data_IF_526714917195
#
_entry.id   IF_526714917195
#
_cell.length_a   1.000
_cell.length_b   1.000
_cell.length_c   1.000
_cell.angle_alpha   90.00
_cell.angle_beta   90.00
_cell.angle_gamma   90.00
#
_symmetry.space_group_name_H-M   'P 1'
#
loop_
_entity.id
_entity.type
_entity.pdbx_description
1 polymer ?
#
# COMPACT_ATOMS: atom_id res chain seq x y z
N UNK A 1 2.45 -3.00 54.88
CA UNK A 1 2.20 -2.07 54.07
C UNK A 1 2.83 -3.07 52.57
N UNK A 2 2.33 -3.09 52.07
CA UNK A 2 2.59 -4.06 50.34
C UNK A 2 2.14 -3.30 49.55
N UNK A 3 3.36 -2.95 48.75
CA UNK A 3 3.32 -1.97 47.80
C UNK A 3 3.23 -3.19 46.47
N UNK A 4 2.05 -2.62 45.42
CA UNK A 4 1.58 -3.29 44.89
C UNK A 4 2.23 -2.76 43.42
N UNK A 5 3.07 -3.67 42.99
CA UNK A 5 3.36 -3.66 41.75
C UNK A 5 2.39 -3.79 40.69
N UNK A 6 2.00 -2.53 40.39
CA UNK A 6 1.32 -2.58 38.79
C UNK A 6 2.03 -2.91 38.17
N UNK A 7 1.92 -4.00 37.42
CA UNK A 7 2.37 -4.42 35.93
C UNK A 7 1.90 -3.53 34.63
N UNK A 8 2.76 -3.03 34.43
CA UNK A 8 2.52 -1.82 33.26
C UNK A 8 2.94 -2.98 32.24
N UNK A 9 1.54 -3.23 31.47
CA UNK A 9 1.56 -4.19 30.37
C UNK A 9 2.33 -3.28 29.30
N UNK A 10 3.38 -3.04 28.95
CA UNK A 10 4.07 -2.49 27.32
C UNK A 10 3.18 -2.68 26.05
N UNK A 11 2.29 -2.02 26.07
CA UNK A 11 1.42 -2.07 25.17
C UNK A 11 2.57 -1.52 23.73
N UNK A 12 2.36 -1.83 22.63
CA UNK A 12 2.92 -1.29 21.67
C UNK A 12 2.48 0.03 21.52
N UNK A 13 3.33 1.13 21.65
CA UNK A 13 3.27 2.62 21.28
C UNK A 13 4.51 3.15 20.44
N UNK A 14 3.56 3.64 18.81
CA UNK A 14 4.67 4.57 18.10
C UNK A 14 4.69 5.88 18.53
N UNK A 15 5.71 6.18 18.16
CA UNK A 15 6.26 7.92 18.27
C UNK A 15 6.38 8.30 16.51
N UNK A 16 6.07 9.53 16.72
CA UNK A 16 6.82 10.63 15.97
C UNK A 16 8.51 10.24 16.18
N UNK A 17 9.05 10.27 15.08
CA UNK A 17 10.20 9.79 14.53
C UNK A 17 11.52 11.22 13.78
N UNK A 18 10.71 10.94 12.68
CA UNK A 18 11.46 12.32 12.00
C UNK A 18 10.10 12.76 11.34
N UNK A 19 10.05 14.00 10.11
CA UNK A 19 9.39 14.36 8.56
C UNK A 19 10.17 14.63 7.84
N UNK A 20 9.80 14.07 6.71
CA UNK A 20 10.31 14.58 5.44
C UNK A 20 9.55 15.25 4.35
N UNK A 21 10.35 16.48 4.42
CA UNK A 21 9.17 18.34 4.02
C UNK A 21 9.93 17.68 2.40
N UNK A 22 9.43 18.18 1.31
CA UNK A 22 10.15 18.28 0.25
C UNK A 22 8.98 18.35 -1.04
N UNK A 23 8.10 17.53 -1.25
CA UNK A 23 7.03 17.11 -2.26
C UNK A 23 5.54 19.10 -1.96
N UNK A 24 5.83 19.54 -2.98
CA UNK A 24 4.80 20.06 -3.09
C UNK A 24 3.33 19.88 -3.21
N UNK A 25 3.03 18.50 -3.56
CA UNK A 25 1.68 18.51 -3.67
C UNK A 25 1.36 17.12 -3.20
N UNK A 26 -0.03 16.43 -3.29
CA UNK A 26 0.02 15.25 -2.51
C UNK A 26 0.91 14.00 -2.31
N UNK A 27 1.06 13.59 -1.56
CA UNK A 27 1.81 11.92 -2.02
C UNK A 27 1.05 10.82 -1.72
N UNK A 28 0.55 9.80 -3.03
CA UNK A 28 0.06 9.01 -3.14
C UNK A 28 0.81 7.20 -3.05
N UNK A 29 1.69 7.18 -3.18
CA UNK A 29 2.40 6.10 -2.67
C UNK A 29 3.90 6.20 -2.41
N UNK A 30 4.28 5.10 -1.31
CA UNK A 30 5.91 5.05 -0.80
C UNK A 30 5.93 3.85 -1.52
N UNK A 31 7.17 3.28 -1.17
CA UNK A 31 8.07 1.85 -1.56
C UNK A 31 9.79 2.37 -0.98
N UNK A 32 10.54 1.46 -0.44
CA UNK A 32 11.78 1.10 0.00
C UNK A 32 12.64 0.47 -1.17
N UNK A 33 13.80 0.87 -0.60
CA UNK A 33 15.04 -0.36 -0.25
C UNK A 33 15.51 -0.37 0.86
N UNK A 34 16.27 -1.22 1.10
CA UNK A 34 16.75 -0.97 2.12
C UNK A 34 17.22 0.14 3.19
N UNK A 35 18.03 1.11 2.07
CA UNK A 35 18.61 2.38 3.02
C UNK A 35 18.10 3.54 2.62
N UNK A 36 16.66 3.44 1.55
CA UNK A 36 15.58 4.45 1.15
C UNK A 36 14.86 4.48 1.34
N UNK A 37 13.73 5.46 1.41
CA UNK A 37 12.35 5.63 1.26
C UNK A 37 12.03 6.42 -0.43
N UNK A 38 11.11 5.80 -1.30
CA UNK A 38 10.80 6.36 -2.69
C UNK A 38 9.26 7.13 -2.64
N UNK A 39 9.05 8.37 -2.33
CA UNK A 39 7.81 8.38 -2.57
C UNK A 39 7.00 8.85 -4.13
N UNK A 40 5.68 8.81 -4.46
CA UNK A 40 5.15 9.64 -5.65
C UNK A 40 4.09 10.16 -5.02
N UNK A 41 4.09 12.02 -5.79
CA UNK A 41 3.28 12.55 -5.69
C UNK A 41 2.37 13.22 -6.63
N UNK A 42 1.29 14.33 -6.27
CA UNK A 42 0.77 15.08 -7.43
C UNK A 42 1.84 16.09 -7.97
N UNK A 43 2.69 16.67 -7.56
CA UNK A 43 3.80 17.76 -8.11
C UNK A 43 4.44 17.21 -9.19
N UNK A 44 4.03 15.48 -9.45
CA UNK A 44 4.69 14.81 -10.90
C UNK A 44 6.41 14.70 -10.50
N UNK A 45 6.60 14.25 -9.18
CA UNK A 45 7.92 14.33 -8.53
C UNK A 45 7.83 12.64 -7.90
N UNK A 46 9.30 11.79 -8.77
CA UNK A 46 9.34 10.63 -7.42
C UNK A 46 10.75 11.22 -7.33
N UNK A 47 10.76 10.93 -5.55
CA UNK A 47 11.98 11.33 -4.83
C UNK A 47 12.44 9.70 -4.23
N UNK A 48 13.99 10.17 -3.79
CA UNK A 48 14.60 8.92 -3.07
C UNK A 48 14.88 10.14 -1.99
N UNK A 49 14.48 9.37 -0.89
CA UNK A 49 14.84 9.74 0.45
C UNK A 49 15.61 8.50 1.28
N UNK A 50 16.86 9.54 2.28
CA UNK A 50 17.51 8.50 3.40
C UNK A 50 16.63 7.95 4.36
N UNK A 51 16.29 6.74 4.53
CA UNK A 51 15.91 5.89 5.42
C UNK A 51 16.16 6.46 6.65
N UNK A 52 17.01 6.81 7.17
CA UNK A 52 17.63 7.00 8.31
C UNK A 52 17.18 8.52 9.05
N UNK A 53 17.80 9.52 8.35
CA UNK A 53 17.21 10.65 8.51
C UNK A 53 16.24 11.55 7.89
N UNK A 54 15.85 10.72 6.62
CA UNK A 54 14.83 11.21 5.56
C UNK A 54 15.42 12.72 4.95
N UNK A 55 16.55 12.91 4.73
CA UNK A 55 17.49 13.84 3.63
C UNK A 55 17.17 13.27 2.09
N UNK A 56 17.08 14.28 1.61
CA UNK A 56 16.58 14.33 -0.22
C UNK A 56 17.87 13.41 -0.59
N UNK A 57 17.75 12.75 -1.44
CA UNK A 57 19.29 12.17 -2.34
C UNK A 57 19.27 13.46 -3.91
N UNK A 58 20.24 12.72 -4.20
CA UNK A 58 20.32 13.20 -5.94
C UNK A 58 19.55 12.68 -6.65
N UNK A 59 18.50 11.73 -6.57
CA UNK A 59 18.07 11.13 -7.21
C UNK A 59 16.61 11.58 -7.40
N UNK A 60 16.27 12.31 -8.24
CA UNK A 60 14.33 12.58 -8.71
C UNK A 60 14.39 12.56 -10.12
N UNK A 61 13.22 12.07 -10.22
CA UNK A 61 12.22 11.52 -11.37
C UNK A 61 11.61 12.93 -11.61
N UNK A 62 11.57 13.51 -12.89
CA UNK A 62 10.60 14.52 -13.41
C UNK A 62 9.65 13.85 -14.18
N UNK A 63 8.26 13.74 -14.28
CA UNK A 63 7.61 12.95 -14.56
C UNK A 63 6.60 14.16 -15.43
N UNK A 64 6.13 13.73 -16.76
CA UNK A 64 5.20 14.56 -17.23
C UNK A 64 4.03 14.71 -16.76
N UNK A 65 3.47 13.69 -15.80
CA UNK A 65 1.80 13.70 -15.23
C UNK A 65 2.01 13.13 -13.94
N UNK A 66 1.60 13.18 -12.72
CA UNK A 66 1.46 12.28 -11.27
C UNK A 66 1.48 10.87 -11.69
N UNK A 67 2.33 10.52 -10.52
CA UNK A 67 2.32 9.19 -10.35
C UNK A 67 1.51 8.64 -9.22
N UNK A 68 0.34 7.58 -8.87
CA UNK A 68 -0.20 6.90 -8.17
C UNK A 68 0.21 5.72 -7.86
N UNK A 69 1.03 4.94 -8.13
CA UNK A 69 2.01 3.71 -7.80
C UNK A 69 2.93 4.02 -8.18
N UNK A 70 3.56 3.33 -7.01
CA UNK A 70 5.38 2.79 -7.14
C UNK A 70 5.66 1.36 -6.58
N UNK A 71 6.32 0.89 -7.23
CA UNK A 71 7.24 -0.16 -6.73
C UNK A 71 8.60 -0.45 -6.88
N UNK A 72 9.34 -1.05 -5.32
CA UNK A 72 11.01 -0.79 -5.67
C UNK A 72 11.14 -2.50 -5.78
N UNK A 73 11.97 -2.82 -6.98
CA UNK A 73 12.51 -4.14 -7.05
C UNK A 73 13.29 -4.01 -6.61
N UNK A 74 14.35 -4.85 -5.23
CA UNK A 74 15.38 -5.14 -4.85
C UNK A 74 16.43 -5.76 -5.72
N UNK A 75 16.02 -7.02 -6.26
CA UNK A 75 16.71 -7.58 -7.23
C UNK A 75 17.41 -7.08 -8.31
N UNK A 76 16.72 -6.09 -8.85
CA UNK A 76 17.85 -5.75 -10.23
C UNK A 76 17.51 -4.04 -10.21
N UNK A 77 17.42 -3.81 -8.77
CA UNK A 77 17.51 -2.12 -8.58
C UNK A 77 16.66 -0.93 -9.82
N UNK A 78 15.42 -1.67 -9.70
CA UNK A 78 14.17 -1.15 -10.71
C UNK A 78 13.41 -0.22 -9.82
N UNK A 79 12.75 0.64 -10.22
CA UNK A 79 11.79 1.67 -9.83
C UNK A 79 10.77 1.54 -10.77
N UNK A 80 9.72 0.87 -10.48
CA UNK A 80 8.42 0.91 -11.00
C UNK A 80 7.62 2.24 -10.98
N UNK A 81 7.49 2.69 -12.01
CA UNK A 81 6.49 3.90 -11.95
C UNK A 81 5.28 4.15 -12.55
N UNK A 82 3.73 4.03 -11.87
CA UNK A 82 2.62 3.93 -12.80
C UNK A 82 1.83 5.17 -12.67
N UNK A 83 2.08 5.67 -14.22
CA UNK A 83 1.38 7.29 -14.30
C UNK A 83 0.12 7.25 -14.37
N UNK A 84 -0.60 8.29 -14.13
CA UNK A 84 -1.87 8.76 -14.14
C UNK A 84 -2.31 9.31 -15.94
N UNK A 85 -1.51 8.78 -16.73
CA UNK A 85 -1.74 8.67 -18.13
C UNK A 85 -1.69 7.23 -18.41
N UNK A 86 -1.27 6.43 -17.77
CA UNK A 86 -1.21 4.69 -17.91
C UNK A 86 0.27 4.59 -18.70
N UNK A 87 1.09 5.67 -18.40
CA UNK A 87 2.17 5.00 -18.54
C UNK A 87 3.05 4.18 -17.67
N UNK A 88 4.09 3.14 -17.62
CA UNK A 88 4.21 2.14 -16.90
C UNK A 88 5.55 2.69 -16.74
N UNK A 89 6.81 3.23 -16.11
CA UNK A 89 7.99 3.64 -16.35
C UNK A 89 8.91 2.62 -15.43
N UNK A 90 9.90 2.29 -15.90
CA UNK A 90 10.97 1.59 -15.00
C UNK A 90 12.42 2.34 -15.34
N UNK A 91 12.61 2.75 -14.15
CA UNK A 91 13.84 3.36 -13.49
C UNK A 91 14.98 2.70 -13.23
N UNK A 92 16.36 2.93 -13.70
CA UNK A 92 17.42 1.70 -12.90
C UNK A 92 17.71 2.96 -12.30
N UNK A 93 18.05 2.66 -10.30
CA UNK A 93 18.28 3.80 -9.83
C UNK A 93 19.83 3.53 -9.34
N UNK A 94 20.27 3.42 -9.66
CA UNK A 94 22.21 3.28 -10.15
C UNK A 94 22.89 3.99 -10.85
N UNK A 95 21.79 3.82 -11.87
CA UNK A 95 22.14 4.35 -13.53
C UNK A 95 21.55 5.67 -13.25
N UNK A 96 19.94 6.26 -12.14
CA UNK A 96 19.59 7.13 -12.62
C UNK A 96 18.41 7.67 -13.99
N UNK A 97 18.44 6.69 -15.03
CA UNK A 97 18.22 6.34 -15.81
C UNK A 97 16.80 5.54 -16.52
N UNK A 98 15.80 5.68 -17.09
CA UNK A 98 14.82 5.76 -17.72
C UNK A 98 15.26 4.05 -18.18
N UNK A 99 14.80 2.86 -18.43
CA UNK A 99 15.09 1.46 -18.86
C UNK A 99 14.21 1.63 -19.33
N UNK A 100 12.84 1.56 -19.84
CA UNK A 100 11.70 1.68 -20.62
C UNK A 100 10.18 2.20 -20.30
N UNK A 101 9.80 2.50 -20.84
CA UNK A 101 8.47 2.59 -21.36
C UNK A 101 7.46 1.98 -21.57
N UNK A 102 6.05 1.60 -21.08
CA UNK A 102 5.37 0.99 -21.68
C UNK A 102 3.64 1.51 -21.62
N UNK A 103 2.88 1.61 -22.87
CA UNK A 103 1.64 1.83 -22.94
C UNK A 103 0.44 1.16 -22.93
N UNK A 104 1.00 0.37 -22.60
CA UNK A 104 -0.13 -0.87 -22.54
C UNK A 104 -1.78 -0.28 -22.03
N UNK A 105 -1.96 0.16 -20.60
CA UNK A 105 -2.50 0.87 -20.17
C UNK A 105 -2.74 2.27 -21.01
N UNK A 106 -4.12 2.98 -21.06
CA UNK A 106 -4.76 4.14 -21.22
C UNK A 106 -5.10 4.91 -20.32
N UNK A 107 -5.01 4.56 -19.00
CA UNK A 107 -5.59 5.23 -18.33
C UNK A 107 -4.99 5.12 -16.66
N UNK A 108 -4.96 5.72 -15.76
CA UNK A 108 -3.99 5.66 -14.74
C UNK A 108 -4.05 4.42 -13.91
N UNK A 109 -2.95 4.24 -13.25
CA UNK A 109 -2.12 3.32 -13.25
C UNK A 109 -2.19 3.58 -11.47
N UNK A 110 -3.00 2.55 -10.57
CA UNK A 110 -3.66 2.72 -9.53
C UNK A 110 -2.63 1.79 -8.77
N UNK A 111 -2.38 0.63 -8.59
CA UNK A 111 -1.58 -0.13 -8.02
C UNK A 111 -0.45 -1.26 -8.73
N UNK A 112 0.15 -1.53 -8.34
CA UNK A 112 1.65 -2.56 -8.64
C UNK A 112 1.82 -3.22 -7.72
N UNK A 113 1.58 -4.62 -7.76
CA UNK A 113 2.06 -5.40 -6.91
C UNK A 113 2.92 -6.73 -7.69
N UNK A 114 3.97 -7.48 -6.81
CA UNK A 114 4.98 -7.95 -7.28
C UNK A 114 4.51 -9.68 -6.33
N UNK A 115 4.95 -10.43 -7.38
CA UNK A 115 5.21 -12.45 -7.06
C UNK A 115 6.11 -12.50 -7.42
N UNK A 116 6.49 -12.88 -5.55
CA UNK A 116 7.73 -13.12 -5.71
C UNK A 116 8.15 -14.86 -5.84
N UNK A 117 6.86 -15.36 -6.18
CA UNK A 117 7.40 -17.01 -6.59
C UNK A 117 7.51 -17.22 -8.00
N UNK A 118 6.68 -15.94 -8.90
CA UNK A 118 6.63 -16.51 -10.14
C UNK A 118 7.45 -15.18 -10.83
N UNK A 119 7.99 -14.42 -9.92
CA UNK A 119 8.45 -13.14 -10.32
C UNK A 119 8.14 -12.45 -11.05
N UNK A 120 6.41 -12.23 -11.50
CA UNK A 120 5.55 -11.76 -11.99
C UNK A 120 5.58 -9.87 -11.17
N UNK A 121 4.92 -9.00 -12.23
CA UNK A 121 4.65 -7.75 -11.60
C UNK A 121 3.16 -7.78 -12.24
N UNK A 122 2.15 -7.83 -11.22
CA UNK A 122 0.51 -6.67 -11.38
C UNK A 122 0.36 -5.46 -11.45
N UNK A 123 0.03 -4.83 -12.41
CA UNK A 123 -0.64 -3.87 -12.69
C UNK A 123 -2.25 -3.37 -12.72
N UNK A 124 -2.63 -2.90 -12.01
CA UNK A 124 -3.77 -2.50 -11.98
C UNK A 124 -4.38 -0.79 -12.63
N UNK A 125 -5.71 -0.88 -13.32
CA UNK A 125 -5.66 0.65 -14.03
C UNK A 125 -6.76 1.16 -13.30
N UNK A 126 -7.07 2.54 -13.63
CA UNK A 126 -8.32 2.88 -13.65
C UNK A 126 -9.84 2.22 -14.33
N UNK A 127 -9.72 1.70 -15.31
CA UNK A 127 -10.45 1.09 -16.41
C UNK A 127 -11.14 -0.28 -15.76
N UNK A 128 -10.65 -0.97 -15.21
CA UNK A 128 -10.06 -2.20 -14.20
C UNK A 128 -9.33 -3.19 -15.28
N UNK A 129 -8.23 -3.08 -16.09
CA UNK A 129 -7.23 -3.91 -16.85
C UNK A 129 -6.46 -4.20 -15.57
N UNK A 130 -6.43 -5.72 -15.60
CA UNK A 130 -5.31 -5.90 -14.78
C UNK A 130 -4.34 -6.66 -15.80
N UNK A 131 -2.83 -6.01 -16.12
CA UNK A 131 -1.79 -7.06 -16.63
C UNK A 131 -0.80 -7.36 -16.05
N UNK A 132 -0.47 -8.27 -16.33
CA UNK A 132 1.04 -9.06 -15.49
C UNK A 132 2.02 -9.23 -16.36
N UNK A 133 2.92 -9.06 -16.16
CA UNK A 133 4.54 -9.08 -16.41
C UNK A 133 5.89 -9.66 -15.71
N UNK A 134 5.99 -10.45 -16.93
CA UNK A 134 7.41 -11.19 -16.46
C UNK A 134 8.45 -9.92 -16.46
N UNK A 135 9.51 -10.06 -14.99
CA UNK A 135 10.04 -9.08 -14.15
C UNK A 135 11.12 -9.01 -14.84
N UNK A 136 11.45 -10.15 -15.24
CA UNK A 136 13.06 -10.41 -16.31
C UNK A 136 13.06 -10.04 -17.45
N UNK A 137 12.23 -10.56 -18.14
CA UNK A 137 11.84 -10.12 -19.99
C UNK A 137 11.15 -8.74 -19.66
N UNK A 138 9.99 -8.16 -18.76
CA UNK A 138 9.75 -7.13 -19.29
C UNK A 138 8.30 -7.67 -20.33
N UNK A 139 8.11 -8.58 -20.51
CA UNK A 139 7.55 -9.08 -21.64
C UNK A 139 5.50 -9.29 -20.80
N UNK A 140 4.40 -8.84 -21.70
CA UNK A 140 3.71 -8.77 -21.32
C UNK A 140 3.01 -10.22 -21.50
N UNK A 141 2.79 -10.64 -20.12
CA UNK A 141 2.08 -12.34 -20.47
C UNK A 141 0.38 -12.31 -20.51
N UNK A 142 -0.14 -11.58 -19.90
CA UNK A 142 -1.72 -11.11 -19.82
C UNK A 142 -2.15 -10.08 -19.45
N UNK A 143 -3.53 -10.10 -20.34
CA UNK A 143 -3.88 -8.55 -19.50
C UNK A 143 -5.41 -8.89 -19.31
N UNK A 144 -6.37 -8.71 -18.63
CA UNK A 144 -7.58 -9.13 -17.90
C UNK A 144 -8.45 -7.74 -18.06
N UNK A 145 -9.31 -7.62 -18.99
CA UNK A 145 -10.60 -6.71 -18.16
C UNK A 145 -11.64 -7.05 -17.27
N UNK A 146 -11.16 -6.53 -15.74
CA UNK A 146 -12.76 -7.03 -14.73
C UNK A 146 -13.55 -6.49 -15.06
N UNK A 147 -14.13 -5.35 -15.88
CA UNK A 147 -15.13 -4.60 -15.81
C UNK A 147 -15.91 -4.24 -14.78
N UNK A 148 -14.52 -3.81 -13.99
CA UNK A 148 -14.91 -3.58 -12.61
C UNK A 148 -14.95 -1.96 -11.77
N UNK A 149 -14.47 -1.11 -13.06
CA UNK A 149 -13.76 0.72 -12.83
C UNK A 149 -12.18 0.23 -12.16
N UNK A 150 -12.32 0.94 -11.57
CA UNK A 150 -10.48 1.41 -11.08
C UNK A 150 -10.18 -0.33 -9.91
N UNK A 151 -9.09 -0.77 -10.22
CA UNK A 151 -8.01 -1.36 -9.37
C UNK A 151 -7.30 -0.94 -8.29
N UNK A 152 -7.48 -0.41 -7.55
CA UNK A 152 -6.81 0.27 -6.52
C UNK A 152 -6.27 -0.55 -5.21
N UNK A 153 -6.19 -1.77 -5.14
CA UNK A 153 -5.64 -2.33 -4.39
C UNK A 153 -5.64 -3.82 -4.54
N UNK A 154 -4.70 -4.58 -4.65
CA UNK A 154 -3.51 -5.53 -4.66
C UNK A 154 -2.90 -6.13 -3.75
N UNK A 155 -3.17 -7.69 -3.67
CA UNK A 155 -2.47 -8.11 -2.75
C UNK A 155 -1.84 -9.88 -3.06
N UNK A 156 -0.39 -10.04 -3.78
CA UNK A 156 -0.16 -11.25 -3.51
C UNK A 156 0.18 -11.97 -1.97
N UNK A 157 -0.78 -13.31 -2.44
CA UNK A 157 0.02 -14.28 -0.63
C UNK A 157 0.63 -15.08 -1.55
N UNK A 158 2.10 -15.51 -1.22
CA UNK A 158 2.89 -16.64 -1.50
C UNK A 158 2.52 -17.67 -0.80
N UNK A 159 1.91 -17.68 0.20
CA UNK A 159 1.54 -18.91 0.74
C UNK A 159 0.60 -19.99 0.15
N UNK A 160 -0.55 -19.05 -0.05
CA UNK A 160 -1.67 -19.61 -0.65
C UNK A 160 -1.36 -19.82 -2.44
N UNK A 161 -0.49 -18.93 -2.84
CA UNK A 161 -0.04 -18.71 -4.13
C UNK A 161 -1.68 -18.16 -5.33
N UNK A 162 -2.44 -16.94 -4.20
CA UNK A 162 -3.14 -16.34 -4.84
C UNK A 162 -3.12 -14.83 -4.86
N UNK A 163 -3.82 -14.08 -5.64
CA UNK A 163 -3.86 -12.16 -5.94
C UNK A 163 -5.10 -12.45 -5.66
N UNK A 164 -5.18 -11.45 -4.75
CA UNK A 164 -6.12 -10.85 -4.61
C UNK A 164 -6.49 -9.25 -5.23
N UNK A 165 -7.81 -8.73 -5.16
CA UNK A 165 -8.10 -8.05 -6.03
C UNK A 165 -9.28 -6.64 -6.23
N UNK A 166 -9.12 -6.08 -5.08
CA UNK A 166 -9.85 -4.92 -4.89
C UNK A 166 -10.33 -4.07 -6.09
N UNK A 167 -12.18 -4.34 -5.78
CA UNK A 167 -12.44 -3.56 -7.14
C UNK A 167 -13.13 -2.44 -6.93
N UNK A 168 -13.36 -0.91 -7.79
CA UNK A 168 -14.12 -0.13 -7.41
C UNK A 168 -15.37 -0.43 -6.63
N UNK A 169 -16.30 -1.31 -7.95
CA UNK A 169 -17.44 -1.79 -7.25
C UNK A 169 -17.74 -2.42 -6.22
N UNK A 170 -16.29 -2.52 -5.52
CA UNK A 170 -16.87 -2.96 -3.81
C UNK A 170 -16.48 -4.51 -4.06
N UNK A 171 -16.25 -5.39 -4.95
CA UNK A 171 -15.71 -6.87 -5.04
C UNK A 171 -14.53 -7.07 -4.77
N UNK A 172 -14.35 -8.32 -4.21
CA UNK A 172 -12.76 -8.61 -4.54
C UNK A 172 -12.83 -9.72 -4.88
N UNK A 173 -12.21 -10.03 -6.49
CA UNK A 173 -11.93 -11.32 -6.74
C UNK A 173 -10.39 -11.84 -6.62
N UNK A 174 -10.52 -13.65 -6.27
CA UNK A 174 -9.56 -14.10 -6.29
C UNK A 174 -9.15 -14.87 -7.56
N UNK A 175 -7.89 -14.71 -7.42
CA UNK A 175 -7.10 -15.49 -9.16
C UNK A 175 -5.91 -16.21 -8.30
N UNK A 176 -6.09 -17.70 -8.88
CA UNK A 176 -4.36 -18.59 -8.56
C UNK A 176 -3.90 -18.01 -9.81
N UNK A 177 -2.44 -18.44 -9.23
CA UNK A 177 -1.46 -17.74 -10.09
C UNK A 177 -0.27 -18.62 -10.74
N UNK A 178 -1.18 -19.87 -11.46
CA UNK A 178 -0.70 -20.81 -12.30
C UNK A 178 -1.02 -20.08 -13.82
N UNK A 179 -1.97 -20.06 -13.51
CA UNK A 179 -2.51 -19.60 -14.82
C UNK A 179 -3.70 -18.60 -14.83
N UNK A 180 -3.79 -17.85 -14.07
CA UNK A 180 -4.40 -16.78 -13.43
C UNK A 180 -5.94 -17.16 -13.40
N UNK A 181 -6.63 -18.05 -13.21
CA UNK A 181 -7.84 -18.19 -13.23
C UNK A 181 -9.03 -17.62 -12.14
N UNK A 182 -9.89 -17.14 -12.69
CA UNK A 182 -10.71 -16.57 -10.93
C UNK A 182 -11.14 -17.84 -10.58
N UNK A 183 -10.96 -17.79 -9.49
CA UNK A 183 -11.65 -18.36 -8.59
C UNK A 183 -12.67 -18.31 -7.93
N UNK A 184 -12.63 -17.28 -7.37
CA UNK A 184 -13.59 -16.43 -7.04
C UNK A 184 -13.88 -15.07 -6.87
N UNK A 185 -15.13 -14.23 -7.23
CA UNK A 185 -15.54 -12.76 -6.60
C UNK A 185 -16.47 -13.03 -5.69
N UNK A 186 -16.69 -11.54 -4.42
CA UNK A 186 -17.41 -11.54 -3.81
C UNK A 186 -17.90 -10.09 -3.49
N UNK A 187 -18.82 -9.96 -2.87
CA UNK A 187 -18.65 -8.52 -2.33
C UNK A 187 -18.73 -8.47 -0.97
N UNK A 188 -17.52 -6.84 -1.08
CA UNK A 188 -16.87 -6.55 0.32
C UNK A 188 -16.88 -5.55 0.74
N UNK A 189 -17.21 -4.66 0.04
CA UNK A 189 -17.39 -3.00 0.53
C UNK A 189 -18.44 -2.88 -0.64
N UNK A 190 -19.61 -1.33 0.07
CA UNK A 190 -20.36 -0.79 -0.58
C UNK A 190 -20.14 0.02 -1.54
N UNK A 191 -18.99 0.72 -1.31
CA UNK A 191 -18.67 1.91 -1.94
C UNK A 191 -17.46 1.41 -3.12
N UNK A 192 -16.81 0.88 -2.68
CA UNK A 192 -15.50 0.02 -3.70
C UNK A 192 -14.61 -0.07 -2.57
N UNK A 193 -13.20 -0.70 -2.87
CA UNK A 193 -12.29 -1.51 -2.26
C UNK A 193 -11.12 -0.55 -2.71
N UNK A 194 -10.41 -0.14 -1.37
CA UNK A 194 -9.75 0.62 -1.24
C UNK A 194 -8.10 0.27 -0.82
N UNK A 195 -8.08 -0.63 0.06
CA UNK A 195 -6.94 -1.30 0.11
C UNK A 195 -7.40 -2.65 0.81
N UNK A 196 -6.19 -3.60 0.43
CA UNK A 196 -6.63 -5.17 1.21
C UNK A 196 -5.03 -5.70 1.81
N UNK A 197 -5.41 -6.57 2.94
CA UNK A 197 -3.96 -7.10 3.28
C UNK A 197 -4.53 -8.81 3.52
N UNK A 198 -3.74 -9.21 3.66
CA UNK A 198 -3.61 -11.03 3.94
C UNK A 198 -2.72 -11.20 4.81
N UNK A 199 -3.51 -11.86 5.87
CA UNK A 199 -2.87 -12.48 6.94
C UNK A 199 -2.44 -13.64 6.91
N UNK A 200 -1.14 -14.02 6.79
CA UNK A 200 -0.75 -15.31 6.35
C UNK A 200 -0.64 -16.52 7.02
N UNK A 201 -0.65 -16.13 8.44
CA UNK A 201 -0.53 -17.12 9.63
C UNK A 201 -2.12 -17.61 9.96
N UNK A 202 -2.46 -16.54 9.78
CA UNK A 202 -4.18 -16.83 10.27
C UNK A 202 -5.12 -16.72 8.55
N UNK A 203 -4.39 -16.78 7.69
CA UNK A 203 -5.50 -17.02 6.36
C UNK A 203 -6.83 -16.15 6.01
N UNK A 204 -6.80 -15.16 6.48
CA UNK A 204 -7.69 -14.18 6.42
C UNK A 204 -7.11 -13.02 5.74
N UNK A 205 -8.20 -12.89 4.98
CA UNK A 205 -8.13 -11.20 3.93
C UNK A 205 -9.12 -9.92 4.70
N UNK A 206 -8.29 -8.93 5.18
CA UNK A 206 -8.42 -7.64 5.50
C UNK A 206 -8.89 -6.69 4.39
N UNK A 207 -9.82 -6.00 3.88
CA UNK A 207 -10.23 -4.87 3.29
C UNK A 207 -11.12 -3.59 3.97
N UNK A 208 -10.18 -2.52 3.13
CA UNK A 208 -10.54 -1.27 3.27
C UNK A 208 -11.15 -0.86 2.42
N UNK A 209 -12.54 0.13 2.37
CA UNK A 209 -13.26 1.05 1.54
C UNK A 209 -13.62 2.24 1.61
N UNK A 210 -14.33 2.75 0.88
CA UNK A 210 -14.80 4.44 0.73
C UNK A 210 -15.94 4.14 1.74
N UNK A 211 -16.80 3.01 2.74
CA UNK A 211 -17.69 2.76 3.86
C UNK A 211 -17.09 3.29 4.60
N UNK A 212 -15.39 3.61 5.28
CA UNK A 212 -14.97 3.63 6.41
C UNK A 212 -14.92 2.56 7.36
N UNK A 213 -15.30 1.31 6.98
CA UNK A 213 -15.27 -0.02 7.58
C UNK A 213 -13.73 -0.95 7.28
N UNK A 214 -13.54 -1.49 7.91
CA UNK A 214 -12.77 -2.47 7.88
C UNK A 214 -13.49 -3.86 8.07
N UNK A 215 -13.10 -4.90 7.11
CA UNK A 215 -14.31 -6.53 7.14
C UNK A 215 -12.99 -7.35 6.78
N UNK A 216 -13.16 -8.34 7.00
CA UNK A 216 -12.23 -9.67 7.73
C UNK A 216 -13.60 -11.01 6.94
N UNK A 217 -12.38 -11.23 6.14
CA UNK A 217 -12.88 -12.56 5.70
C UNK A 217 -12.41 -13.49 5.23
N UNK A 218 -12.52 -15.20 5.35
CA UNK A 218 -11.76 -16.13 4.90
C UNK A 218 -11.49 -16.35 3.61
N UNK A 219 -10.86 -17.30 3.08
CA UNK A 219 -10.51 -17.59 1.82
C UNK A 219 -11.67 -18.24 1.19
N UNK A 220 -13.14 -18.64 1.55
CA UNK A 220 -14.36 -19.09 0.81
C UNK A 220 -14.92 -17.53 0.53
N UNK A 221 -14.35 -16.74 0.92
CA UNK A 221 -15.23 -15.11 0.72
C UNK A 221 -16.86 -14.62 1.75
N UNK A 222 -16.60 -15.78 2.83
CA UNK A 222 -17.21 -15.13 4.12
C UNK A 222 -16.35 -14.12 4.88
N UNK A 223 -17.46 -13.03 5.20
CA UNK A 223 -17.65 -12.23 6.29
C UNK A 223 -17.56 -12.57 7.61
N UNK A 224 -16.46 -12.07 8.62
CA UNK A 224 -16.48 -12.63 10.01
C UNK A 224 -16.73 -11.69 10.61
N UNK A 225 -16.03 -10.58 10.36
CA UNK A 225 -16.27 -8.98 10.81
C UNK A 225 -16.54 -7.88 10.34
N UNK A 226 -17.15 -7.29 10.86
CA UNK A 226 -17.32 -5.91 9.66
C UNK A 226 -17.07 -4.61 10.69
N UNK A 227 -16.17 -4.00 11.04
CA UNK A 227 -15.50 -2.82 11.83
C UNK A 227 -15.53 -1.73 11.56
N UNK A 228 -16.71 -0.75 12.23
CA UNK A 228 -16.19 0.89 11.72
C UNK A 228 -14.95 1.36 12.22
N UNK A 229 -13.85 1.48 11.20
CA UNK A 229 -12.66 1.64 11.86
C UNK A 229 -12.48 3.28 11.39
N UNK A 230 -13.05 4.20 10.60
CA UNK A 230 -12.90 5.14 10.68
C UNK A 230 -13.73 5.84 10.21
N UNK A 231 -13.73 7.33 9.92
CA UNK A 231 -14.99 8.48 9.38
C UNK A 231 -15.02 8.50 8.11
N UNK A 232 -13.63 8.21 7.02
CA UNK A 232 -14.23 8.48 5.95
C UNK A 232 -13.03 7.24 5.32
N UNK A 233 -13.35 7.27 3.74
CA UNK A 233 -11.97 6.27 3.43
C UNK A 233 -11.01 5.51 3.83
N UNK A 234 -11.15 4.09 3.81
CA UNK A 234 -9.45 3.67 4.60
C UNK A 234 -8.31 3.75 3.19
N UNK A 235 -7.85 4.36 3.08
CA UNK A 235 -6.59 4.41 2.10
C UNK A 235 -5.59 3.11 2.02
N UNK A 236 -5.37 2.65 2.84
CA UNK A 236 -4.02 1.90 3.68
C UNK A 236 -4.41 1.07 4.92
N UNK A 237 -4.02 -0.08 4.18
CA UNK A 237 -4.26 -1.23 5.61
C UNK A 237 -2.61 -1.64 5.20
N UNK A 238 -1.97 -2.10 6.45
CA UNK A 238 -0.70 -2.75 6.99
C UNK A 238 -0.76 -3.85 8.01
N UNK A 239 0.03 -4.39 8.04
CA UNK A 239 0.65 -5.26 9.22
C UNK A 239 1.65 -5.17 9.43
N UNK A 240 2.05 -4.89 10.84
CA UNK A 240 3.76 -4.73 11.30
C UNK A 240 4.12 -5.76 11.28
N UNK A 241 3.32 -6.60 12.29
CA UNK A 241 3.58 -8.20 12.81
C UNK A 241 2.00 -8.71 13.20
N UNK A 242 2.40 -10.23 13.41
CA UNK A 242 1.07 -10.80 13.65
C UNK A 242 0.31 -10.61 15.04
N UNK A 243 0.73 -9.44 15.96
CA UNK A 243 0.07 -9.03 16.64
C UNK A 243 -0.21 -7.50 16.43
N UNK A 244 0.11 -6.65 15.59
CA UNK A 244 -0.46 -5.23 15.15
C UNK A 244 -0.16 -4.93 14.04
N UNK A 245 -1.17 -4.18 13.50
CA UNK A 245 -1.87 -4.02 12.49
C UNK A 245 -2.10 -2.19 12.19
N UNK A 246 -1.97 -1.86 10.87
CA UNK A 246 -1.89 0.05 10.90
C UNK A 246 -3.35 0.19 9.81
N UNK A 247 -3.78 0.91 9.95
CA UNK A 247 -4.69 1.58 9.22
C UNK A 247 -5.06 2.81 8.66
N UNK A 248 -4.70 3.63 8.00
CA UNK A 248 -4.66 4.89 7.46
C UNK A 248 -5.82 5.18 6.39
N UNK A 249 -6.04 6.80 6.65
CA UNK A 249 -7.58 7.21 6.56
C UNK A 249 -7.54 9.06 5.87
N UNK A 250 -8.75 8.40 5.52
CA UNK A 250 -8.70 10.28 4.74
C UNK A 250 -9.40 11.33 5.96
N UNK A 251 -9.44 10.64 6.89
CA UNK A 251 -10.29 11.27 8.38
C UNK A 251 -8.81 12.20 8.98
N UNK A 252 -7.78 11.71 8.49
CA UNK A 252 -6.61 12.55 8.95
C UNK A 252 -5.73 11.98 9.62
N UNK A 253 -6.36 10.40 10.15
CA UNK A 253 -6.07 9.55 11.50
C UNK A 253 -5.31 8.13 10.50
N UNK A 254 -4.06 7.78 11.69
CA UNK A 254 -3.58 6.48 11.67
C UNK A 254 -3.97 5.91 13.02
N UNK A 255 -4.71 4.81 12.45
CA UNK A 255 -4.91 3.50 13.90
C UNK A 255 -4.14 2.51 14.28
N UNK A 256 -3.45 2.08 15.08
CA UNK A 256 -2.69 1.42 15.93
C UNK A 256 -3.85 0.29 15.85
N UNK A 257 -3.75 -1.24 16.03
CA UNK A 257 -4.69 -1.88 16.09
C UNK A 257 -3.40 -3.32 16.62
N UNK A 258 -4.13 -3.62 17.93
CA UNK A 258 -3.86 -5.24 18.39
C UNK A 258 -4.15 -6.40 17.45
N UNK A 259 -3.96 -7.14 17.16
CA UNK A 259 -3.94 -8.47 16.16
C UNK A 259 -4.44 -7.71 15.27
N UNK A 260 -5.10 -8.75 14.50
CA UNK A 260 -5.44 -8.19 12.37
C UNK A 260 -7.18 -7.58 12.97
N UNK A 261 -7.12 -6.17 13.30
CA UNK A 261 -7.72 -5.21 14.03
C UNK A 261 -8.81 -5.25 14.58
N UNK A 262 -8.56 -5.97 15.90
CA UNK A 262 -9.63 -6.15 16.95
C UNK A 262 -9.84 -5.10 17.66
N UNK A 263 -8.76 -4.59 17.84
CA UNK A 263 -8.65 -3.20 19.03
C UNK A 263 -7.72 -2.48 18.51
N UNK A 264 -8.08 -0.67 18.31
CA UNK A 264 -7.35 0.25 18.57
C UNK A 264 -6.74 0.01 19.72
N UNK A 265 -5.61 0.30 20.18
CA UNK A 265 -3.97 0.86 20.74
C UNK A 265 -4.28 1.84 20.88
N UNK A 266 -3.84 2.48 19.74
CA UNK A 266 -3.30 3.90 19.43
C UNK A 266 -4.16 4.73 18.44
N UNK A 267 -3.90 5.61 18.00
CA UNK A 267 -4.59 7.00 17.30
C UNK A 267 -3.75 7.37 17.17
N UNK A 268 -3.15 7.94 15.83
CA UNK A 268 -1.99 9.37 15.60
C UNK A 268 -2.96 10.32 14.83
N UNK A 269 -3.23 11.67 15.09
CA UNK A 269 -3.60 12.71 13.97
C UNK A 269 -2.85 13.78 14.27
N UNK A 270 -3.45 14.81 14.03
CA UNK A 270 -2.31 16.34 14.34
C UNK A 270 -1.53 16.36 15.29
N UNK A 271 -2.37 16.20 16.77
CA UNK A 271 -2.47 16.51 18.03
C UNK A 271 -1.10 15.54 18.58
N UNK A 272 -0.77 14.06 18.03
CA UNK A 272 -0.13 13.40 17.95
C UNK A 272 1.11 13.54 16.78
N UNK A 273 1.42 14.14 16.50
CA UNK A 273 2.66 14.92 15.32
C UNK A 273 1.97 13.85 14.35
N UNK A 274 1.08 13.50 13.53
CA UNK A 274 0.49 13.03 12.78
C UNK A 274 0.19 14.20 11.49
N UNK A 275 -0.30 13.96 10.57
CA UNK A 275 -1.41 14.26 9.20
C UNK A 275 -2.03 15.11 9.51
N UNK A 276 -1.87 16.22 9.25
CA UNK A 276 -3.37 17.60 9.08
C UNK A 276 -3.85 17.19 8.28
N UNK A 277 -4.14 16.59 7.03
CA UNK A 277 -4.97 16.34 6.01
C UNK A 277 -4.85 14.23 5.80
N UNK A 278 -5.47 13.88 4.65
CA UNK A 278 -5.74 12.70 4.45
C UNK A 278 -4.60 11.26 4.29
N UNK A 279 -4.67 10.66 5.22
CA UNK A 279 -3.57 9.96 5.08
C UNK A 279 -3.37 9.19 4.17
N UNK A 280 -2.80 8.93 2.79
CA UNK A 280 -3.17 8.01 1.47
C UNK A 280 -2.44 6.60 1.45
N UNK A 281 -0.89 6.71 1.85
CA UNK A 281 -0.07 5.67 2.34
C UNK A 281 0.41 5.27 3.44
N UNK A 282 0.38 4.23 3.51
CA UNK A 282 1.26 3.80 4.77
C UNK A 282 2.52 2.76 3.94
N UNK A 283 4.00 2.45 4.75
CA UNK A 283 4.68 1.66 4.06
C UNK A 283 5.24 1.43 5.41
N UNK A 284 5.32 -0.14 5.81
CA UNK A 284 6.73 -0.60 7.11
C UNK A 284 8.04 -0.35 6.33
N UNK A 285 8.39 0.00 7.08
CA UNK A 285 9.95 0.23 7.28
C UNK A 285 11.12 -1.12 8.06
N UNK A 286 10.55 -1.37 9.33
CA UNK A 286 10.94 -2.27 9.89
C UNK A 286 10.51 -3.02 10.61
N UNK A 287 10.75 -3.52 11.45
CA UNK A 287 9.85 -4.92 12.63
C UNK A 287 9.44 -3.58 13.49
N UNK A 288 9.97 -2.50 13.90
CA UNK A 288 9.52 -0.92 14.53
C UNK A 288 9.33 -0.01 14.24
N UNK A 289 9.40 0.27 12.71
CA UNK A 289 8.87 1.43 12.33
C UNK A 289 8.44 1.63 10.98
N UNK A 290 7.54 2.90 10.63
CA UNK A 290 6.37 2.64 9.12
C UNK A 290 6.62 3.95 8.66
N UNK A 291 6.28 4.06 7.86
CA UNK A 291 5.88 5.64 7.44
C UNK A 291 4.70 5.72 6.83
N UNK A 292 4.81 7.31 6.76
CA UNK A 292 2.71 7.77 5.95
C UNK A 292 3.31 8.91 4.98
N UNK A 293 2.74 8.83 4.46
CA UNK A 293 2.35 9.64 3.26
C UNK A 293 0.72 10.14 2.80
N UNK A 294 0.50 11.44 3.05
CA UNK A 294 -0.53 12.39 2.99
C UNK A 294 -1.15 13.73 2.18
N UNK A 295 -1.97 13.91 2.29
CA UNK A 295 -2.32 15.22 1.02
C UNK A 295 -1.84 16.97 1.97
N UNK A 296 -0.95 16.76 3.04
CA UNK A 296 0.02 17.78 3.71
C UNK A 296 1.46 17.56 3.26
N UNK A 297 1.07 16.91 2.10
CA UNK A 297 3.01 17.29 1.09
C UNK A 297 3.66 16.21 2.28
N UNK A 298 3.73 16.07 3.28
CA UNK A 298 4.90 15.19 4.05
C UNK A 298 4.94 13.78 4.24
N UNK A 299 6.18 13.13 4.51
CA UNK A 299 6.31 11.83 4.86
C UNK A 299 6.44 11.96 6.37
N UNK A 300 5.59 11.35 7.08
CA UNK A 300 6.24 11.18 8.75
C UNK A 300 6.69 9.83 8.44
N UNK A 301 7.89 9.79 9.36
CA UNK A 301 8.37 8.08 10.34
C UNK A 301 7.66 7.98 11.53
N UNK A 302 7.52 6.80 11.76
CA UNK A 302 6.96 6.77 13.44
C UNK A 302 7.97 5.37 13.55
N UNK A 303 8.52 5.47 14.47
CA UNK A 303 9.01 4.52 15.71
C UNK A 303 8.66 4.15 16.83
N UNK A 304 8.35 2.39 17.24
CA UNK A 304 7.80 1.95 18.55
C UNK A 304 8.99 2.03 19.44
N UNK A 305 8.23 2.84 20.73
CA UNK A 305 9.19 3.15 21.76
C UNK A 305 8.97 1.80 22.60
#
# INVERSE_FOLDING_TARGET
MRMKKTSHSSGTYFTHHYTIDGHSAAIYALTRSSDHIYSSSGDKYVVRWDINNGSQDSFVIKLEKPSYAIHFIEENNTLIVGGSDGRLNLFDVISKKEIRCFTQHRNAIFSIEKNLDRNHIYVGDQEGYLSIWDNNTWELQMMIHLNCGKIRAMFYSSSEKLLFVGKQNGEISIFETEYYNELKTFKANDNGVSSLLFCEKRKLLASGGNDARIRIYNLNGEQLKSIPAHHYTIYSLWAMNDDVSISASRDRSIKIWKGLYEKVIQKIDHKSQGHNFSVNTLMKINEDSFSSGGDDTKIIVFKEN
#
